data_IF_017944905636
#
_entry.id   IF_017944905636
#
_cell.length_a   1.000
_cell.length_b   1.000
_cell.length_c   1.000
_cell.angle_alpha   90.00
_cell.angle_beta   90.00
_cell.angle_gamma   90.00
#
_symmetry.space_group_name_H-M   'P 1'
#
loop_
_entity.id
_entity.type
_entity.pdbx_description
1 polymer ?
#
# COMPACT_ATOMS: atom_id res chain seq x y z
N UNK A 1 26.10 18.35 9.69
CA UNK A 1 25.19 19.61 8.86
C UNK A 1 23.83 18.26 8.40
N UNK A 2 22.94 18.91 8.75
CA UNK A 2 21.78 17.52 8.19
C UNK A 2 20.31 18.20 7.39
N UNK A 3 19.55 17.58 7.05
CA UNK A 3 18.54 18.12 5.63
C UNK A 3 17.82 19.02 6.54
N UNK A 4 17.36 19.03 7.30
CA UNK A 4 16.75 19.95 8.19
C UNK A 4 16.77 21.08 9.05
N UNK A 5 17.12 22.57 8.23
CA UNK A 5 17.07 23.63 9.40
C UNK A 5 16.92 24.14 10.73
N UNK A 6 15.39 23.75 10.69
CA UNK A 6 15.05 23.66 12.38
C UNK A 6 15.58 22.51 12.90
N UNK A 7 15.91 23.13 14.61
CA UNK A 7 16.67 21.71 15.32
C UNK A 7 15.89 21.26 15.88
N UNK A 8 14.59 21.63 16.18
CA UNK A 8 13.38 21.12 16.88
C UNK A 8 12.79 19.59 15.89
N UNK A 9 12.69 19.76 14.27
CA UNK A 9 11.98 18.78 14.06
C UNK A 9 13.64 17.91 13.66
N UNK A 10 15.09 18.03 14.24
CA UNK A 10 16.41 17.19 13.74
C UNK A 10 15.97 16.05 14.95
N UNK A 11 15.40 16.82 16.29
CA UNK A 11 15.06 15.77 17.54
C UNK A 11 14.19 14.58 17.14
N UNK A 12 13.48 14.86 15.96
CA UNK A 12 12.04 13.89 15.49
C UNK A 12 12.64 12.86 14.83
N UNK A 13 14.01 13.65 14.57
CA UNK A 13 14.55 12.43 13.37
C UNK A 13 15.67 11.19 14.12
N UNK A 14 15.24 10.88 15.04
CA UNK A 14 16.10 9.44 16.37
C UNK A 14 15.59 8.14 15.93
N UNK A 15 16.22 7.59 15.48
CA UNK A 15 16.38 5.77 15.01
C UNK A 15 14.82 5.33 16.33
N UNK A 16 15.68 5.96 17.66
CA UNK A 16 15.16 5.82 18.85
C UNK A 16 13.22 6.13 18.79
N UNK A 17 13.08 6.65 17.71
CA UNK A 17 11.48 7.26 17.97
C UNK A 17 10.89 6.39 16.63
N UNK A 18 11.91 6.12 15.38
CA UNK A 18 11.61 5.41 14.11
C UNK A 18 11.02 3.92 14.91
N UNK A 19 11.94 3.20 15.70
CA UNK A 19 11.52 2.22 16.14
C UNK A 19 10.60 2.14 17.12
N UNK A 20 10.31 2.82 18.19
CA UNK A 20 9.15 2.82 18.77
C UNK A 20 7.63 3.19 17.93
N UNK A 21 7.46 3.95 17.41
CA UNK A 21 6.80 4.17 15.82
C UNK A 21 6.33 2.75 15.30
N UNK A 22 7.23 2.36 14.55
CA UNK A 22 7.10 0.87 13.88
C UNK A 22 6.60 0.03 14.32
N UNK A 23 7.27 -0.41 15.98
CA UNK A 23 6.38 -1.47 16.54
C UNK A 23 5.29 -0.61 17.03
N UNK A 24 4.73 0.51 17.21
CA UNK A 24 3.41 0.95 17.30
C UNK A 24 2.71 0.61 16.43
N UNK A 25 3.19 0.75 15.21
CA UNK A 25 2.68 0.12 13.90
C UNK A 25 2.08 -1.00 13.98
N UNK A 26 3.24 -2.05 13.93
CA UNK A 26 3.50 -3.40 13.88
C UNK A 26 1.81 -3.89 15.20
N UNK A 27 2.14 -3.06 16.29
CA UNK A 27 0.84 -3.37 16.82
C UNK A 27 -0.57 -3.15 16.73
N UNK A 28 -0.81 -2.21 15.94
CA UNK A 28 -1.82 -1.52 15.71
C UNK A 28 -2.28 -2.61 14.50
N UNK A 29 -1.63 -2.77 13.32
CA UNK A 29 -2.05 -3.62 12.15
C UNK A 29 -2.64 -5.32 12.61
N UNK A 30 -1.57 -5.53 13.93
CA UNK A 30 -2.05 -6.74 14.39
C UNK A 30 -3.72 -6.90 14.78
N UNK A 31 -3.82 -5.75 15.77
CA UNK A 31 -5.55 -5.46 16.08
C UNK A 31 -6.25 -5.52 15.29
N UNK A 32 -5.97 -4.15 14.02
CA UNK A 32 -6.70 -4.46 13.19
C UNK A 32 -7.27 -6.19 12.26
N UNK A 33 -6.11 -6.79 12.44
CA UNK A 33 -6.09 -8.19 11.48
C UNK A 33 -7.27 -9.47 12.63
N UNK A 34 -6.94 -8.84 13.80
CA UNK A 34 -7.58 -10.34 15.16
C UNK A 34 -9.02 -10.28 14.33
N UNK A 35 -10.19 -9.50 14.00
CA UNK A 35 -10.99 -10.06 13.41
C UNK A 35 -10.93 -10.82 12.18
N UNK A 36 -10.18 -10.41 11.18
CA UNK A 36 -9.82 -11.71 10.28
C UNK A 36 -9.85 -13.39 10.73
N UNK A 37 -9.21 -13.53 12.12
CA UNK A 37 -8.44 -14.47 12.28
C UNK A 37 -10.31 -15.36 13.30
N UNK A 38 -10.95 -14.29 13.59
CA UNK A 38 -12.41 -14.44 14.57
C UNK A 38 -13.69 -15.38 13.45
N UNK A 39 -13.31 -14.48 12.60
CA UNK A 39 -14.61 -14.39 11.78
C UNK A 39 -14.46 -15.19 10.21
N UNK A 40 -13.57 -15.50 10.00
CA UNK A 40 -13.18 -16.42 8.89
C UNK A 40 -13.18 -17.98 9.22
N UNK A 41 -14.07 -18.68 8.85
CA UNK A 41 -14.36 -20.30 8.87
C UNK A 41 -14.18 -21.06 7.46
N UNK A 42 -13.88 -22.06 8.08
CA UNK A 42 -13.29 -23.26 6.81
C UNK A 42 -14.92 -24.00 6.28
N UNK A 43 -15.31 -23.57 5.65
CA UNK A 43 -17.08 -24.59 4.92
C UNK A 43 -16.27 -25.26 4.02
N UNK A 44 -16.75 -26.53 4.10
CA UNK A 44 -16.76 -27.80 3.14
C UNK A 44 -18.24 -27.56 1.76
N UNK A 45 -17.64 -26.84 1.01
CA UNK A 45 -18.67 -26.84 -0.49
C UNK A 45 -19.11 -28.49 -0.61
N UNK A 46 -20.39 -28.98 -0.65
CA UNK A 46 -20.30 -30.36 -1.26
C UNK A 46 -20.57 -29.82 -2.46
N UNK A 47 -20.78 -28.97 -3.40
CA UNK A 47 -21.33 -28.65 -4.40
C UNK A 47 -19.85 -28.32 -5.12
N UNK A 48 -18.45 -28.57 -4.42
CA UNK A 48 -17.71 -28.27 -5.51
C UNK A 48 -16.39 -29.27 -4.89
N UNK A 49 -16.35 -30.14 -3.73
CA UNK A 49 -15.91 -30.67 -2.89
C UNK A 49 -14.50 -30.11 -2.79
N UNK A 50 -14.42 -28.90 -2.59
CA UNK A 50 -13.24 -28.00 -1.84
C UNK A 50 -13.67 -27.49 -0.65
N UNK A 51 -13.02 -26.96 0.35
CA UNK A 51 -12.69 -26.20 1.53
C UNK A 51 -12.51 -24.63 1.18
N UNK A 52 -13.93 -23.51 1.02
CA UNK A 52 -13.13 -22.40 0.83
C UNK A 52 -13.39 -21.78 2.16
N UNK A 53 -12.35 -20.58 2.67
CA UNK A 53 -12.50 -20.10 3.86
C UNK A 53 -13.84 -18.85 3.28
N UNK A 54 -14.79 -19.00 4.17
CA UNK A 54 -15.75 -17.41 4.04
C UNK A 54 -16.02 -17.13 5.15
N UNK A 55 -16.23 -15.96 4.96
CA UNK A 55 -16.50 -15.17 6.62
C UNK A 55 -18.16 -15.19 6.50
N UNK A 56 -18.10 -15.52 8.27
CA UNK A 56 -19.27 -16.33 8.59
C UNK A 56 -20.28 -14.93 9.35
N UNK A 57 -19.96 -13.53 9.31
CA UNK A 57 -20.56 -12.88 9.96
C UNK A 57 -20.78 -11.64 8.41
N UNK A 58 -21.94 -11.13 8.28
CA UNK A 58 -22.27 -10.40 7.58
C UNK A 58 -21.71 -8.66 7.84
N UNK A 59 -21.90 -8.66 9.14
CA UNK A 59 -20.99 -7.52 9.57
C UNK A 59 -19.78 -7.26 9.08
N UNK A 60 -18.70 -8.07 9.17
CA UNK A 60 -17.37 -8.39 9.22
C UNK A 60 -16.80 -8.38 7.75
N UNK A 61 -17.86 -8.93 6.98
CA UNK A 61 -17.84 -8.55 5.43
C UNK A 61 -18.46 -7.31 5.03
N UNK A 62 -19.16 -6.33 5.59
CA UNK A 62 -19.14 -5.05 5.49
C UNK A 62 -18.00 -4.35 5.98
N UNK A 63 -17.39 -4.67 7.37
CA UNK A 63 -16.11 -3.84 7.33
C UNK A 63 -15.28 -3.92 6.81
N UNK A 64 -14.95 -5.32 6.15
CA UNK A 64 -13.91 -5.64 4.88
C UNK A 64 -13.82 -4.59 3.33
N UNK A 65 -15.71 -5.07 2.92
CA UNK A 65 -15.73 -3.92 1.82
C UNK A 65 -15.54 -2.75 1.50
N UNK A 66 -16.18 -1.81 3.06
CA UNK A 66 -16.03 -0.99 2.96
C UNK A 66 -15.01 0.03 3.69
N UNK A 67 -14.71 -0.94 4.94
CA UNK A 67 -13.78 -0.05 5.88
C UNK A 67 -12.09 -0.50 5.02
N UNK A 68 -11.90 -2.14 5.82
CA UNK A 68 -10.38 -2.61 5.17
C UNK A 68 -9.89 -2.88 4.17
N UNK A 69 -10.61 -2.99 2.89
CA UNK A 69 -10.01 -3.07 1.50
C UNK A 69 -9.85 -1.55 1.07
N UNK A 70 -10.44 -0.77 1.20
CA UNK A 70 -10.72 0.81 0.63
C UNK A 70 -10.18 1.47 1.18
N UNK A 71 -9.69 1.88 2.28
CA UNK A 71 -9.34 2.89 3.71
C UNK A 71 -8.12 2.06 3.79
N UNK A 72 -7.79 1.25 4.37
CA UNK A 72 -6.67 0.05 5.17
C UNK A 72 -5.79 0.14 4.03
N UNK A 73 -5.94 -0.43 3.16
CA UNK A 73 -5.29 -0.86 2.02
C UNK A 73 -5.32 -0.18 0.39
N UNK A 74 -5.69 0.56 0.36
CA UNK A 74 -5.38 1.60 -0.82
C UNK A 74 -5.54 3.55 -0.35
N UNK A 75 -6.44 3.82 -0.05
CA UNK A 75 -6.46 5.01 0.39
C UNK A 75 -5.49 5.99 1.30
N UNK A 76 -5.50 5.28 2.78
CA UNK A 76 -4.71 5.77 3.64
C UNK A 76 -2.75 5.26 3.52
N UNK A 77 -2.64 4.77 2.74
CA UNK A 77 -0.99 4.08 2.48
C UNK A 77 -1.06 5.18 1.13
N UNK A 78 -2.01 5.41 0.09
CA UNK A 78 -1.50 6.28 -0.90
C UNK A 78 -1.26 7.94 -0.39
N UNK A 79 -2.13 8.34 0.41
CA UNK A 79 -2.19 9.20 1.29
C UNK A 79 -0.86 9.91 1.71
N UNK A 80 -0.53 8.88 3.11
CA UNK A 80 0.16 9.08 3.55
C UNK A 80 1.63 9.21 2.59
N UNK A 81 1.77 8.26 1.59
CA UNK A 81 3.05 8.37 0.38
C UNK A 81 3.17 9.55 0.24
N UNK A 82 2.19 10.33 -0.06
CA UNK A 82 2.19 11.68 -0.99
C UNK A 82 1.99 12.95 -0.68
N UNK A 83 2.12 12.45 0.99
CA UNK A 83 2.32 13.98 1.91
C UNK A 83 4.05 13.45 2.04
N UNK A 84 4.16 12.56 2.22
CA UNK A 84 5.84 12.30 2.20
C UNK A 84 6.69 12.35 1.03
N UNK A 85 5.92 11.95 0.01
CA UNK A 85 6.99 12.62 -1.40
C UNK A 85 6.61 13.98 -1.35
N UNK A 86 5.22 15.03 -1.22
CA UNK A 86 5.21 16.46 -1.35
C UNK A 86 6.63 16.81 -0.38
N UNK A 87 6.83 16.59 0.92
CA UNK A 87 7.29 16.99 1.50
C UNK A 87 9.08 16.85 1.26
N UNK A 88 9.30 15.18 0.50
CA UNK A 88 10.38 14.89 0.19
C UNK A 88 10.85 16.43 -1.05
N UNK A 89 10.17 16.41 -1.79
CA UNK A 89 10.31 17.66 -3.16
C UNK A 89 10.57 18.63 -2.59
N UNK A 90 10.08 19.05 -1.83
CA UNK A 90 10.14 20.28 -1.28
C UNK A 90 11.68 20.45 -0.63
N UNK A 91 11.46 19.69 0.30
CA UNK A 91 12.91 19.41 0.67
C UNK A 91 14.42 19.68 -0.24
N UNK A 92 13.75 18.94 -1.53
CA UNK A 92 14.98 19.02 -2.65
C UNK A 92 14.98 20.02 -3.24
N UNK A 93 13.97 20.65 -3.37
CA UNK A 93 14.03 21.84 -4.12
C UNK A 93 14.62 22.97 -3.12
N UNK A 94 14.48 23.02 -1.81
CA UNK A 94 15.66 24.39 -0.43
C UNK A 94 16.80 23.76 -0.92
N UNK A 95 17.33 22.07 -0.91
CA UNK A 95 18.25 21.83 -0.77
C UNK A 95 19.28 22.53 -1.67
N UNK A 96 18.87 22.40 -3.10
CA UNK A 96 19.28 22.81 -4.11
C UNK A 96 20.11 24.13 -3.72
N UNK A 97 19.76 25.19 -2.86
CA UNK A 97 20.03 26.21 -3.02
C UNK A 97 21.48 26.93 -1.67
N UNK A 98 21.62 25.76 -1.49
CA UNK A 98 22.64 25.49 -0.27
C UNK A 98 23.91 24.92 -0.52
N UNK A 99 24.93 25.57 -0.35
CA UNK A 99 25.99 24.88 -0.33
C UNK A 99 26.69 23.93 0.63
N UNK A 100 25.78 22.59 -0.16
CA UNK A 100 26.03 21.13 0.38
C UNK A 100 26.94 20.53 -0.37
N UNK A 101 28.08 20.18 0.57
CA UNK A 101 29.00 19.14 -0.61
C UNK A 101 28.52 17.93 -1.25
N UNK A 102 28.47 17.85 -2.47
CA UNK A 102 28.24 17.49 -3.57
C UNK A 102 27.94 16.31 -3.72
N UNK A 103 28.85 15.19 -3.16
CA UNK A 103 28.36 13.69 -2.71
C UNK A 103 26.99 13.34 -2.38
N UNK A 104 27.00 14.37 -1.30
CA UNK A 104 25.79 14.24 0.21
C UNK A 104 24.48 15.06 -0.88
N UNK A 105 24.42 15.64 -1.80
CA UNK A 105 23.56 16.48 -2.68
C UNK A 105 23.10 15.14 -3.47
N UNK A 106 23.84 14.14 -4.31
CA UNK A 106 23.29 13.43 -5.13
C UNK A 106 22.68 12.03 -4.61
N UNK A 107 22.90 11.73 -3.03
CA UNK A 107 22.56 10.68 -2.36
C UNK A 107 20.89 11.09 -2.06
N UNK A 108 20.44 12.40 -1.75
CA UNK A 108 19.72 12.78 -0.91
C UNK A 108 18.70 13.01 -2.32
N UNK A 109 19.18 13.50 -3.23
CA UNK A 109 18.81 13.30 -5.09
C UNK A 109 17.94 12.11 -5.16
N UNK A 110 18.59 11.23 -5.46
CA UNK A 110 18.76 9.25 -5.92
C UNK A 110 17.41 9.25 -4.55
N UNK A 111 17.65 8.92 -3.58
CA UNK A 111 16.71 8.84 -2.52
C UNK A 111 14.91 9.63 -2.98
N UNK A 112 15.35 10.82 -3.19
CA UNK A 112 13.64 11.38 -4.00
C UNK A 112 13.48 11.26 -4.69
N UNK A 113 14.30 11.03 -5.67
CA UNK A 113 13.96 10.35 -7.19
C UNK A 113 13.19 9.58 -6.91
N UNK A 114 13.73 7.96 -6.26
CA UNK A 114 12.98 6.59 -5.93
C UNK A 114 11.79 6.93 -5.20
N UNK A 115 11.90 7.49 -4.22
CA UNK A 115 10.47 7.77 -3.76
C UNK A 115 8.98 8.71 -4.59
N UNK A 116 9.58 9.75 -5.16
CA UNK A 116 8.68 10.33 -6.70
C UNK A 116 8.38 9.77 -7.24
N UNK A 117 8.97 8.40 -7.94
CA UNK A 117 8.49 7.59 -9.07
C UNK A 117 7.78 6.27 -8.62
N UNK A 118 8.23 5.88 -7.09
CA UNK A 118 7.43 5.08 -6.30
C UNK A 118 6.17 5.01 -5.99
N UNK A 119 5.44 6.38 -5.83
CA UNK A 119 4.54 7.00 -5.76
C UNK A 119 3.09 6.57 -7.17
N UNK A 120 3.08 6.75 -7.97
CA UNK A 120 2.79 6.90 -9.19
C UNK A 120 2.46 5.20 -9.60
N UNK A 121 3.61 4.86 -9.62
CA UNK A 121 3.79 3.15 -9.32
C UNK A 121 2.81 2.29 -8.29
N UNK A 122 2.79 2.91 -7.39
CA UNK A 122 2.28 2.30 -6.09
C UNK A 122 0.83 2.33 -6.37
N UNK A 123 0.08 3.71 -6.76
CA UNK A 123 -0.95 4.02 -6.99
C UNK A 123 -1.59 2.90 -8.29
N UNK A 124 -1.05 2.78 -9.56
CA UNK A 124 -1.13 1.89 -10.69
C UNK A 124 -1.03 0.37 -10.43
N UNK A 125 -0.78 -0.13 -8.99
CA UNK A 125 -0.51 -1.32 -8.91
C UNK A 125 -1.34 -1.70 -7.99
N UNK A 126 -1.65 -0.40 -6.70
CA UNK A 126 -2.60 -0.71 -6.13
C UNK A 126 -4.39 -0.57 -6.07
N UNK A 127 -4.50 0.23 -7.12
CA UNK A 127 -6.05 1.31 -7.33
C UNK A 127 -7.11 -0.04 -8.39
N UNK A 128 -6.03 -0.60 -9.53
CA UNK A 128 -7.12 -1.77 -10.09
C UNK A 128 -7.54 -2.90 -9.36
N UNK A 129 -6.35 -3.32 -7.69
CA UNK A 129 -6.63 -4.51 -7.04
C UNK A 129 -7.77 -3.55 -5.84
N UNK A 130 -8.13 -2.65 -5.41
CA UNK A 130 -9.06 -2.27 -4.32
C UNK A 130 -10.18 -2.27 -5.48
N UNK A 131 -10.65 -1.56 -6.80
CA UNK A 131 -11.87 -1.56 -7.58
C UNK A 131 -12.11 -2.60 -8.00
N UNK A 132 -11.26 -3.81 -8.37
CA UNK A 132 -11.87 -5.34 -8.53
C UNK A 132 -12.57 -6.31 -7.17
N UNK A 133 -11.37 -5.56 -6.26
CA UNK A 133 -12.05 -6.86 -4.84
C UNK A 133 -13.38 -6.22 -4.70
N UNK A 134 -13.26 -4.63 -4.80
CA UNK A 134 -14.87 -4.34 -4.07
C UNK A 134 -16.23 -4.61 -5.43
N UNK A 135 -15.71 -4.56 -6.29
CA UNK A 135 -16.32 -5.29 -7.71
C UNK A 135 -16.64 -6.66 -6.64
N UNK A 136 -16.25 -7.78 -6.82
CA UNK A 136 -16.84 -8.87 -6.50
C UNK A 136 -17.11 -9.23 -5.10
N UNK A 137 -16.96 -8.14 -4.25
CA UNK A 137 -17.67 -8.47 -2.97
C UNK A 137 -18.89 -8.01 -3.02
N UNK A 138 -19.55 -6.59 -3.49
CA UNK A 138 -20.84 -5.93 -3.74
C UNK A 138 -21.39 -6.59 -4.45
N UNK A 139 -20.57 -8.02 -5.19
CA UNK A 139 -21.99 -8.92 -6.21
C UNK A 139 -22.36 -9.99 -5.66
N UNK A 140 -23.78 -9.31 -5.02
CA UNK A 140 -24.38 -10.43 -4.83
C UNK A 140 -25.33 -11.66 -5.28
N UNK A 141 -25.39 -11.07 -6.16
CA UNK A 141 -26.48 -11.42 -7.54
C UNK A 141 -26.24 -11.17 -8.84
N UNK A 142 -25.12 -11.62 -9.84
CA UNK A 142 -25.15 -11.55 -10.85
C UNK A 142 -25.46 -12.33 -11.77
N UNK A 143 -26.99 -12.43 -12.38
CA UNK A 143 -27.72 -12.95 -13.52
C UNK A 143 -27.64 -13.36 -14.71
N UNK A 144 -25.87 -12.26 -14.30
CA UNK A 144 -25.51 -12.66 -16.19
C UNK A 144 -23.91 -13.53 -16.09
N UNK A 145 -23.75 -14.44 -16.29
CA UNK A 145 -21.83 -15.11 -16.41
C UNK A 145 -21.27 -14.94 -16.87
N UNK A 146 -21.54 -14.13 -18.36
CA UNK A 146 -20.27 -13.41 -19.08
C UNK A 146 -20.01 -11.95 -18.46
N UNK A 147 -20.50 -11.11 -17.47
CA UNK A 147 -20.03 -10.13 -16.46
C UNK A 147 -19.26 -11.00 -15.59
N UNK A 148 -19.72 -11.84 -15.05
CA UNK A 148 -18.80 -12.64 -13.88
C UNK A 148 -17.24 -13.37 -14.52
N UNK A 149 -17.52 -13.71 -15.14
CA UNK A 149 -16.28 -13.95 -15.85
C UNK A 149 -15.25 -12.80 -16.50
N UNK A 150 -16.05 -12.03 -16.82
CA UNK A 150 -14.97 -10.29 -17.35
C UNK A 150 -14.29 -10.10 -15.70
N UNK A 151 -14.93 -9.71 -14.64
CA UNK A 151 -14.68 -9.60 -13.48
C UNK A 151 -13.87 -10.70 -12.80
N UNK A 152 -14.01 -11.69 -12.74
CA UNK A 152 -13.03 -12.93 -12.67
C UNK A 152 -11.37 -12.22 -13.46
N UNK A 153 -10.94 -12.25 -14.67
CA UNK A 153 -10.16 -12.23 -15.27
C UNK A 153 -9.80 -10.99 -15.08
N UNK A 154 -10.31 -9.87 -14.94
CA UNK A 154 -10.10 -8.52 -14.22
C UNK A 154 -9.12 -8.51 -13.27
N UNK A 155 -9.87 -9.40 -12.44
CA UNK A 155 -10.03 -9.16 -10.40
C UNK A 155 -7.97 -9.99 -10.82
N UNK A 156 -7.83 -11.35 -11.52
CA UNK A 156 -6.75 -12.09 -11.58
C UNK A 156 -5.52 -11.45 -12.25
N UNK A 157 -5.97 -10.46 -13.37
CA UNK A 157 -4.41 -9.60 -13.94
C UNK A 157 -4.65 -8.35 -13.13
N UNK A 158 -5.06 -7.87 -11.98
CA UNK A 158 -5.06 -6.72 -10.95
C UNK A 158 -4.32 -7.41 -9.57
N UNK A 159 -4.43 -8.86 -9.11
CA UNK A 159 -3.80 -9.45 -8.38
C UNK A 159 -2.38 -9.38 -8.66
N UNK A 160 -2.33 -9.92 -9.96
CA UNK A 160 -0.74 -9.96 -10.63
C UNK A 160 0.01 -8.59 -10.50
N UNK A 161 -0.97 -7.68 -10.87
CA UNK A 161 -0.38 -6.20 -10.82
C UNK A 161 -0.03 -5.99 -9.48
N UNK A 162 -0.67 -5.93 -8.15
CA UNK A 162 -0.41 -5.69 -7.05
C UNK A 162 0.58 -6.61 -6.51
N UNK A 163 0.91 -8.16 -6.61
CA UNK A 163 2.02 -8.31 -6.01
C UNK A 163 3.41 -8.20 -6.89
N UNK A 164 2.88 -8.21 -8.13
CA UNK A 164 4.42 -7.12 -8.99
C UNK A 164 4.97 -6.02 -8.23
N UNK A 165 4.15 -5.03 -7.80
CA UNK A 165 4.31 -3.81 -7.08
C UNK A 165 5.57 -4.21 -5.85
N UNK A 166 5.25 -5.18 -5.66
CA UNK A 166 5.94 -5.71 -3.94
C UNK A 166 7.81 -6.50 -4.80
N UNK A 167 7.54 -6.86 -5.73
CA UNK A 167 8.78 -7.21 -6.43
C UNK A 167 9.98 -6.14 -6.24
N UNK A 168 10.27 -6.48 -5.52
CA UNK A 168 12.41 -5.60 -5.06
C UNK A 168 12.95 -5.80 -6.61
N UNK A 169 12.88 -6.36 -7.83
CA UNK A 169 13.43 -6.40 -8.43
C UNK A 169 12.94 -5.25 -10.44
N UNK A 170 12.08 -4.70 -10.32
CA UNK A 170 11.33 -4.35 -11.49
C UNK A 170 11.38 -3.28 -11.20
N UNK A 171 11.31 -2.48 -10.75
CA UNK A 171 11.00 -1.05 -9.95
C UNK A 171 12.92 -0.75 -10.07
N UNK A 172 13.21 -1.44 -9.42
CA UNK A 172 15.09 -0.72 -8.67
C UNK A 172 16.08 -1.18 -10.12
N UNK A 173 15.76 -1.78 -10.44
CA UNK A 173 16.32 -2.11 -12.35
C UNK A 173 16.12 -1.31 -12.69
N UNK A 174 15.08 -0.76 -13.28
CA UNK A 174 14.86 0.45 -14.18
C UNK A 174 15.22 1.66 -13.70
N UNK A 175 15.57 2.03 -12.06
CA UNK A 175 15.94 3.61 -12.00
C UNK A 175 17.60 3.62 -11.06
N UNK A 176 17.87 2.43 -11.44
CA UNK A 176 19.52 2.51 -11.38
C UNK A 176 20.60 2.30 -12.35
N UNK A 177 19.70 2.18 -13.69
CA UNK A 177 20.07 2.56 -15.08
C UNK A 177 19.92 3.64 -15.73
N UNK A 178 18.95 4.75 -15.27
CA UNK A 178 18.93 6.08 -15.30
C UNK A 178 19.65 7.03 -14.94
#
# INVERSE_FOLDING_TARGET
>A
FATSSHPRWRQWSNIKIAHRLITLFIIIWLLCDIPFLIFYDQIYLISTNKVTCVSTSPIFTQYRIYFSAPILGGFLPICIASVFAIMAYLNVQRIAYRTVPLVRRELDKQLTSIVLVQIPCTIIFTVPYTITNILISNQVSMTNQVIWAQIQFASSVAILLFYSGFSVSICVGVVIKL
#
